data_IF_568675065252
#
_entry.id   IF_568675065252
#
_cell.length_a   1.000
_cell.length_b   1.000
_cell.length_c   1.000
_cell.angle_alpha   90.00
_cell.angle_beta   90.00
_cell.angle_gamma   90.00
#
_symmetry.space_group_name_H-M   'P 1'
#
loop_
_entity.id
_entity.type
_entity.pdbx_description
1 polymer ?
#
# COMPACT_ATOMS: atom_id res chain seq x y z
N UNK A 1 21.57 -16.24 40.17
CA UNK A 1 20.23 -17.29 39.20
C UNK A 1 18.85 -16.85 39.67
N UNK A 2 18.54 -17.47 40.71
CA UNK A 2 16.59 -17.18 41.33
C UNK A 2 16.17 -15.88 40.71
N UNK A 3 16.65 -14.58 40.89
CA UNK A 3 16.26 -13.20 40.45
C UNK A 3 16.20 -13.34 38.57
N UNK A 4 17.51 -13.90 37.96
CA UNK A 4 17.30 -13.98 36.62
C UNK A 4 16.10 -14.85 35.99
N UNK A 5 16.10 -15.99 36.82
CA UNK A 5 14.91 -16.80 36.51
C UNK A 5 13.57 -16.22 36.49
N UNK A 6 13.28 -15.76 37.77
CA UNK A 6 11.97 -15.27 38.08
C UNK A 6 11.54 -13.67 37.03
N UNK A 7 12.92 -12.98 36.90
CA UNK A 7 12.63 -11.74 35.67
C UNK A 7 12.58 -12.26 34.31
N UNK A 8 12.72 -13.41 34.07
CA UNK A 8 12.63 -14.74 32.60
C UNK A 8 10.88 -14.68 32.69
N UNK A 9 10.85 -15.67 33.47
CA UNK A 9 9.25 -16.19 34.18
C UNK A 9 8.36 -14.76 33.60
N UNK A 10 8.60 -13.57 34.32
CA UNK A 10 7.25 -12.65 34.66
C UNK A 10 7.77 -12.22 33.29
N UNK A 11 8.72 -11.90 32.42
CA UNK A 11 9.09 -11.48 30.99
C UNK A 11 8.05 -11.93 30.21
N UNK A 12 8.58 -13.12 30.21
CA UNK A 12 7.54 -14.55 29.42
C UNK A 12 6.10 -13.99 29.17
N UNK A 13 5.90 -14.18 30.67
CA UNK A 13 4.25 -14.20 30.75
C UNK A 13 3.70 -12.81 30.52
N UNK A 14 4.28 -12.09 30.65
CA UNK A 14 3.61 -10.35 30.13
C UNK A 14 4.13 -10.63 28.73
N UNK A 15 4.40 -10.66 27.86
CA UNK A 15 4.80 -10.59 26.45
C UNK A 15 3.98 -12.00 25.43
N UNK A 16 3.68 -12.80 26.06
CA UNK A 16 2.75 -14.09 25.61
C UNK A 16 1.41 -13.28 24.59
N UNK A 17 1.62 -14.03 23.84
CA UNK A 17 0.18 -13.36 23.02
C UNK A 17 -0.93 -14.80 22.82
N UNK A 18 -1.91 -14.85 22.53
CA UNK A 18 -3.14 -15.72 22.42
C UNK A 18 -3.47 -15.67 20.60
N UNK A 19 -3.48 -16.51 20.01
CA UNK A 19 -4.19 -16.62 19.36
C UNK A 19 -5.70 -17.79 19.56
N UNK A 20 -6.44 -17.53 18.41
CA UNK A 20 -7.85 -18.40 18.60
C UNK A 20 -7.92 -18.72 17.66
N UNK A 21 -8.64 -19.69 17.15
CA UNK A 21 -8.84 -20.00 15.93
C UNK A 21 -9.93 -21.14 15.84
N UNK A 22 -11.57 -21.11 15.51
CA UNK A 22 -12.98 -20.96 15.36
C UNK A 22 -12.84 -22.12 14.43
N UNK A 23 -13.77 -23.43 14.42
CA UNK A 23 -13.67 -24.18 13.70
C UNK A 23 -12.60 -25.21 13.34
N UNK A 24 -11.95 -25.05 13.66
CA UNK A 24 -10.72 -25.69 13.94
C UNK A 24 -10.75 -27.44 13.65
N UNK A 25 -9.73 -28.04 12.64
CA UNK A 25 -10.01 -29.32 12.19
C UNK A 25 -8.69 -30.02 11.63
N UNK A 26 -8.24 -31.06 12.36
CA UNK A 26 -6.80 -31.68 12.51
C UNK A 26 -7.06 -32.80 11.12
N UNK A 27 -6.93 -32.14 9.68
CA UNK A 27 -7.12 -33.55 8.56
C UNK A 27 -6.38 -34.50 8.90
N UNK A 28 -5.18 -34.33 9.04
CA UNK A 28 -4.05 -35.47 9.46
C UNK A 28 -4.37 -36.20 10.83
N UNK A 29 -5.20 -35.70 11.98
CA UNK A 29 -5.25 -35.84 13.09
C UNK A 29 -4.82 -34.88 13.72
N UNK A 30 -5.04 -34.72 15.27
CA UNK A 30 -4.88 -33.95 16.43
C UNK A 30 -3.55 -34.82 17.14
N UNK A 31 -3.27 -35.78 16.68
CA UNK A 31 -2.09 -36.22 17.59
C UNK A 31 -0.66 -35.97 16.34
N UNK A 32 -0.69 -36.27 15.44
CA UNK A 32 0.31 -35.72 14.34
C UNK A 32 0.63 -34.38 14.46
N UNK A 33 -0.54 -33.47 14.81
CA UNK A 33 -0.06 -32.11 14.93
C UNK A 33 0.76 -31.66 16.37
N UNK A 34 0.50 -32.58 17.56
CA UNK A 34 0.86 -32.57 18.77
C UNK A 34 2.40 -33.58 18.13
N UNK A 35 2.63 -34.43 17.07
CA UNK A 35 4.20 -34.98 17.27
C UNK A 35 4.91 -33.67 16.84
N UNK A 36 4.49 -32.97 15.88
CA UNK A 36 5.31 -32.34 14.93
C UNK A 36 5.38 -30.76 16.05
N UNK A 37 4.98 -30.31 16.82
CA UNK A 37 5.36 -29.70 18.07
C UNK A 37 6.24 -30.29 19.04
N UNK A 38 6.30 -31.38 19.29
CA UNK A 38 7.15 -32.00 19.98
C UNK A 38 8.72 -31.73 19.15
N UNK A 39 8.94 -32.79 17.73
CA UNK A 39 9.57 -32.37 16.86
C UNK A 39 10.46 -31.00 16.91
N UNK A 40 9.65 -30.15 16.92
CA UNK A 40 10.68 -28.67 16.67
C UNK A 40 10.67 -27.83 18.30
N UNK A 41 10.56 -29.12 19.19
CA UNK A 41 11.08 -28.47 21.15
C UNK A 41 9.87 -28.02 21.44
N UNK A 42 8.88 -27.49 21.07
CA UNK A 42 7.92 -26.55 20.82
C UNK A 42 7.16 -27.09 22.73
N UNK A 43 6.91 -28.11 22.21
CA UNK A 43 6.05 -28.67 23.67
C UNK A 43 7.00 -30.00 23.99
N UNK A 44 7.20 -29.94 25.46
CA UNK A 44 8.19 -30.79 25.96
C UNK A 44 7.33 -31.90 26.65
N UNK A 45 7.61 -33.37 26.25
CA UNK A 45 7.26 -34.54 26.67
C UNK A 45 5.65 -35.10 25.86
N UNK A 46 5.59 -36.30 25.85
CA UNK A 46 4.17 -36.63 25.94
C UNK A 46 3.40 -36.00 26.51
N UNK A 47 2.14 -35.18 25.94
CA UNK A 47 1.82 -33.71 26.49
C UNK A 47 0.17 -34.66 27.17
N UNK A 48 0.37 -34.70 28.53
CA UNK A 48 -1.64 -35.68 28.70
C UNK A 48 -2.51 -34.36 28.87
N UNK A 49 -3.60 -34.44 28.10
CA UNK A 49 -4.38 -33.62 28.12
C UNK A 49 -5.11 -33.58 29.98
N UNK A 50 -5.34 -32.22 30.04
CA UNK A 50 -5.65 -31.82 31.58
C UNK A 50 -7.42 -31.31 31.06
N UNK A 51 -8.21 -31.57 31.90
CA UNK A 51 -9.88 -30.93 31.51
C UNK A 51 -9.73 -29.70 32.29
N UNK A 52 -9.76 -28.73 31.59
CA UNK A 52 -9.89 -27.41 32.65
C UNK A 52 -11.18 -26.50 31.64
N UNK A 53 -12.18 -26.24 33.16
CA UNK A 53 -13.05 -26.11 32.20
C UNK A 53 -13.97 -26.64 31.83
N UNK A 54 -14.45 -26.39 30.51
CA UNK A 54 -14.88 -26.86 29.26
C UNK A 54 -13.91 -27.44 28.21
N UNK A 55 -12.59 -27.22 28.33
CA UNK A 55 -12.24 -27.47 27.69
C UNK A 55 -10.62 -28.51 27.35
N UNK A 56 -9.84 -28.81 27.03
CA UNK A 56 -8.87 -29.64 27.16
C UNK A 56 -7.74 -29.13 26.87
N UNK A 57 -6.52 -29.19 28.07
CA UNK A 57 -5.17 -28.27 27.38
C UNK A 57 -4.24 -28.93 27.78
N UNK A 58 -3.07 -28.99 26.59
CA UNK A 58 -1.90 -29.40 26.64
C UNK A 58 -0.69 -27.99 26.99
N UNK A 59 -0.54 -28.49 28.56
CA UNK A 59 0.83 -27.44 28.67
C UNK A 59 2.07 -27.36 29.00
N UNK A 60 2.96 -26.96 27.73
CA UNK A 60 4.25 -26.65 28.91
C UNK A 60 4.55 -25.22 29.44
N UNK A 61 5.27 -25.02 30.53
CA UNK A 61 5.21 -24.38 31.60
C UNK A 61 5.47 -22.66 30.50
N UNK A 62 4.38 -22.09 30.41
CA UNK A 62 4.66 -20.64 29.29
C UNK A 62 5.32 -19.85 29.99
N UNK A 63 5.91 -19.87 31.74
CA UNK A 63 7.01 -19.07 32.30
C UNK A 63 8.42 -19.59 32.05
N UNK A 64 8.23 -20.74 31.05
CA UNK A 64 9.94 -21.19 30.57
C UNK A 64 9.81 -20.93 29.26
N UNK A 65 9.03 -20.30 28.55
CA UNK A 65 8.79 -19.92 26.97
C UNK A 65 7.97 -21.10 26.28
N UNK A 66 7.42 -22.13 27.15
CA UNK A 66 6.60 -22.70 25.95
C UNK A 66 5.43 -22.52 25.89
N UNK A 67 4.46 -23.22 25.26
CA UNK A 67 3.29 -22.90 25.14
C UNK A 67 2.04 -23.70 25.59
N UNK A 68 0.70 -23.08 25.36
CA UNK A 68 -0.04 -23.55 26.23
C UNK A 68 -1.23 -23.51 25.00
N UNK A 69 -1.68 -24.52 24.66
CA UNK A 69 -3.11 -25.47 23.63
C UNK A 69 -4.25 -25.96 24.10
N UNK A 70 -5.22 -25.47 23.96
CA UNK A 70 -6.78 -25.67 24.43
C UNK A 70 -7.59 -25.95 23.81
N UNK A 71 -8.12 -26.53 23.94
CA UNK A 71 -9.06 -27.33 22.81
C UNK A 71 -10.79 -27.13 23.30
N UNK A 72 -11.44 -26.79 22.71
CA UNK A 72 -13.07 -26.68 23.18
C UNK A 72 -13.55 -28.24 23.10
N UNK A 73 -12.95 -28.86 22.55
CA UNK A 73 -13.58 -30.33 22.39
C UNK A 73 -12.78 -31.65 22.24
N UNK A 74 -12.68 -32.37 22.62
CA UNK A 74 -11.71 -33.38 22.56
C UNK A 74 -11.53 -34.03 21.23
N UNK A 75 -9.99 -33.19 21.09
CA UNK A 75 -9.35 -33.39 20.03
C UNK A 75 -9.18 -34.91 18.98
N UNK A 76 -9.43 -36.11 19.99
CA UNK A 76 -9.07 -37.36 19.40
C UNK A 76 -10.04 -37.81 18.88
N UNK A 77 -11.54 -37.59 19.02
CA UNK A 77 -13.00 -37.41 18.67
C UNK A 77 -13.10 -38.34 16.93
N UNK A 78 -13.08 -39.25 16.87
CA UNK A 78 -12.87 -39.72 15.49
C UNK A 78 -13.94 -39.17 14.24
N UNK A 79 -15.07 -37.99 14.63
CA UNK A 79 -15.63 -37.55 13.99
C UNK A 79 -15.43 -36.12 12.84
N UNK A 80 -13.99 -35.87 13.48
CA UNK A 80 -13.80 -34.23 12.66
C UNK A 80 -14.47 -33.54 13.09
N UNK A 81 -14.92 -33.79 14.85
CA UNK A 81 -15.72 -32.64 14.96
C UNK A 81 -14.94 -31.11 15.10
N UNK A 82 -15.06 -30.23 14.41
CA UNK A 82 -14.52 -28.81 14.31
C UNK A 82 -14.97 -27.86 15.82
N UNK A 83 -13.58 -27.54 16.58
CA UNK A 83 -13.63 -26.99 17.68
C UNK A 83 -12.67 -25.99 17.59
N UNK A 84 -12.65 -24.99 18.55
CA UNK A 84 -12.33 -23.76 19.01
C UNK A 84 -10.98 -24.12 19.36
N UNK A 85 -9.41 -23.72 18.68
CA UNK A 85 -8.58 -24.43 18.94
C UNK A 85 -7.67 -22.84 19.73
N UNK A 86 -7.22 -22.65 20.68
CA UNK A 86 -6.86 -21.40 21.61
C UNK A 86 -4.99 -21.74 21.74
N UNK A 87 -4.22 -20.90 21.32
CA UNK A 87 -2.97 -21.22 21.90
C UNK A 87 -2.25 -20.16 22.38
N UNK A 88 -1.57 -20.54 23.19
CA UNK A 88 -0.66 -18.84 24.23
C UNK A 88 0.96 -19.21 24.31
N UNK A 89 1.67 -18.19 23.52
CA UNK A 89 3.23 -18.35 23.59
C UNK A 89 3.89 -16.99 23.71
N UNK A 90 5.21 -17.53 23.26
CA UNK A 90 5.90 -16.56 22.96
C UNK A 90 5.82 -15.79 21.42
N UNK A 91 5.67 -14.96 20.67
CA UNK A 91 5.55 -14.78 19.39
C UNK A 91 6.21 -15.47 18.23
N UNK A 92 7.61 -15.83 18.54
CA UNK A 92 8.11 -17.10 17.93
C UNK A 92 7.92 -18.51 17.89
N UNK A 93 7.60 -18.79 18.90
CA UNK A 93 6.69 -20.06 19.04
C UNK A 93 5.32 -20.19 18.62
N UNK A 94 4.65 -19.45 18.46
CA UNK A 94 3.42 -19.35 17.95
C UNK A 94 3.48 -19.18 16.30
N UNK A 95 4.45 -18.39 15.91
CA UNK A 95 5.18 -18.67 14.16
C UNK A 95 5.53 -20.24 14.05
N UNK A 96 5.89 -20.83 15.03
CA UNK A 96 6.37 -21.97 14.58
C UNK A 96 5.09 -23.04 14.89
N UNK A 97 4.07 -22.59 15.50
CA UNK A 97 2.87 -23.78 15.67
C UNK A 97 1.98 -23.16 14.38
N UNK A 98 1.89 -21.94 13.68
CA UNK A 98 1.61 -21.61 12.36
C UNK A 98 1.81 -22.46 11.33
N UNK A 99 3.85 -22.28 11.37
CA UNK A 99 4.04 -23.70 10.16
C UNK A 99 3.53 -24.90 10.33
N UNK A 100 3.25 -25.31 11.50
CA UNK A 100 3.11 -27.05 11.60
C UNK A 100 2.10 -26.87 11.66
N UNK A 101 0.58 -25.77 11.64
CA UNK A 101 -0.80 -26.07 11.40
C UNK A 101 -0.73 -26.01 9.53
N UNK A 102 -0.12 -25.20 9.16
CA UNK A 102 -0.13 -25.43 7.74
C UNK A 102 0.36 -26.78 7.26
N UNK A 103 1.33 -27.27 7.54
CA UNK A 103 2.01 -28.47 7.09
C UNK A 103 1.27 -29.74 7.42
N UNK A 104 0.47 -29.56 8.49
CA UNK A 104 -0.75 -30.93 8.62
C UNK A 104 -1.95 -30.60 8.53
N UNK A 105 -2.72 -29.76 7.39
CA UNK A 105 -3.61 -29.38 6.68
C UNK A 105 -4.56 -28.96 8.03
N UNK A 106 -4.03 -28.19 9.16
CA UNK A 106 -4.96 -28.10 9.79
C UNK A 106 -6.18 -26.79 9.38
N UNK A 107 -7.54 -27.02 9.23
CA UNK A 107 -8.32 -25.90 8.84
C UNK A 107 -9.26 -25.45 10.15
N UNK A 108 -9.25 -23.85 9.68
CA UNK A 108 -10.06 -23.12 10.55
C UNK A 108 -10.55 -22.01 9.88
N UNK A 109 -11.90 -21.09 10.60
CA UNK A 109 -12.75 -20.22 10.08
C UNK A 109 -11.34 -18.92 10.15
N UNK A 110 -11.69 -18.59 8.60
CA UNK A 110 -10.54 -17.62 8.22
C UNK A 110 -9.70 -17.62 7.70
N UNK A 111 -9.12 -19.20 7.69
CA UNK A 111 -7.77 -19.89 6.46
C UNK A 111 -7.71 -19.76 5.25
N UNK A 112 -7.35 -19.14 4.27
CA UNK A 112 -7.21 -18.54 3.02
C UNK A 112 -7.83 -19.79 2.37
N UNK A 113 -8.59 -20.49 1.88
CA UNK A 113 -9.26 -21.35 0.83
C UNK A 113 -9.75 -21.05 -0.51
N UNK A 114 -9.11 -21.86 -1.53
CA UNK A 114 -9.90 -21.32 -2.66
C UNK A 114 -11.40 -21.51 -2.72
N UNK A 115 -11.86 -21.97 -2.32
CA UNK A 115 -13.31 -21.87 -2.20
C UNK A 115 -13.56 -20.52 -1.85
N UNK A 116 -13.27 -19.92 -1.05
CA UNK A 116 -13.71 -18.25 -0.33
C UNK A 116 -13.42 -17.18 -1.08
N UNK A 117 -12.54 -18.14 -2.37
CA UNK A 117 -12.26 -16.70 -3.23
C UNK A 117 -12.93 -16.31 -3.84
N UNK A 118 -13.22 -15.03 -4.25
CA UNK A 118 -13.94 -14.53 -5.10
C UNK A 118 -13.41 -13.52 -6.31
N UNK A 119 -13.53 -13.61 -7.14
CA UNK A 119 -12.87 -13.43 -8.55
C UNK A 119 -14.01 -12.56 -8.74
N UNK A 120 -13.78 -11.08 -8.41
CA UNK A 120 -14.64 -9.82 -9.40
C UNK A 120 -13.86 -9.68 -11.09
N UNK A 121 -14.67 -10.44 -12.26
CA UNK A 121 -14.39 -9.81 -13.10
C UNK A 121 -15.43 -9.45 -13.73
N UNK A 122 -16.13 -8.21 -14.25
CA UNK A 122 -16.86 -8.20 -14.93
C UNK A 122 -16.64 -7.63 -16.43
N UNK A 123 -17.32 -8.21 -17.27
CA UNK A 123 -16.96 -7.49 -19.09
C UNK A 123 -18.60 -7.33 -19.26
N UNK A 124 -18.47 -6.13 -20.01
CA UNK A 124 -19.47 -4.97 -20.45
C UNK A 124 -19.78 -5.59 -22.10
N UNK A 125 -20.92 -5.45 -22.66
CA UNK A 125 -21.01 -4.93 -24.15
C UNK A 125 -20.98 -3.31 -24.35
N UNK A 126 -20.95 -2.87 -23.35
CA UNK A 126 -20.81 -1.27 -23.23
C UNK A 126 -19.42 -0.86 -22.68
N UNK A 127 -19.17 -0.09 -23.54
CA UNK A 127 -17.62 0.99 -22.18
C UNK A 127 -18.70 1.90 -21.07
N UNK A 128 -18.29 2.11 -19.82
CA UNK A 128 -18.24 2.82 -18.79
C UNK A 128 -19.70 3.62 -19.45
N UNK A 129 -20.83 4.13 -19.09
CA UNK A 129 -21.99 4.68 -19.89
C UNK A 129 -21.67 5.87 -18.94
N UNK A 130 -21.19 6.08 -17.56
CA UNK A 130 -20.87 7.73 -16.78
C UNK A 130 -19.37 8.14 -17.40
N UNK A 131 -19.28 7.60 -18.46
CA UNK A 131 -18.19 8.66 -18.79
C UNK A 131 -18.26 8.83 -20.72
N UNK A 132 -18.77 7.64 -21.44
CA UNK A 132 -18.64 7.79 -22.83
C UNK A 132 -19.71 7.50 -23.52
N UNK A 133 -19.86 8.19 -24.27
CA UNK A 133 -20.93 8.53 -25.08
C UNK A 133 -21.23 7.94 -26.41
N UNK A 134 -21.65 6.61 -26.72
CA UNK A 134 -21.88 5.80 -28.16
C UNK A 134 -22.06 6.46 -29.32
N UNK A 135 -21.64 6.64 -29.92
CA UNK A 135 -21.94 7.58 -31.23
C UNK A 135 -21.32 7.06 -32.48
N UNK A 136 -22.76 6.08 -32.86
CA UNK A 136 -22.81 5.51 -33.96
C UNK A 136 -22.10 4.14 -33.55
N UNK A 137 -20.40 4.04 -34.22
CA UNK A 137 -19.88 2.62 -33.79
C UNK A 137 -18.80 3.21 -32.68
N UNK A 138 -18.29 4.37 -32.72
CA UNK A 138 -17.49 4.95 -31.70
C UNK A 138 -17.91 5.35 -30.57
N UNK A 139 -17.08 5.54 -29.67
CA UNK A 139 -17.16 5.76 -28.21
C UNK A 139 -16.24 7.41 -28.31
N UNK A 140 -16.71 8.36 -27.55
CA UNK A 140 -16.60 9.33 -27.11
C UNK A 140 -16.68 10.27 -25.81
N UNK A 141 -15.81 10.44 -24.97
CA UNK A 141 -16.20 11.08 -24.04
C UNK A 141 -17.60 12.21 -23.58
N UNK A 142 -17.54 12.44 -22.90
CA UNK A 142 -19.30 13.45 -22.69
C UNK A 142 -18.17 14.69 -22.17
N UNK A 143 -18.95 16.07 -23.24
CA UNK A 143 -17.67 16.61 -23.45
C UNK A 143 -17.73 17.55 -21.56
N UNK A 144 -18.48 17.40 -20.81
CA UNK A 144 -18.11 17.28 -19.52
C UNK A 144 -16.97 16.68 -18.48
N UNK A 145 -17.43 15.85 -19.19
CA UNK A 145 -16.61 14.51 -18.33
C UNK A 145 -15.21 15.04 -19.07
N UNK A 146 -14.88 15.47 -20.42
CA UNK A 146 -13.15 16.03 -20.54
C UNK A 146 -13.22 17.20 -20.40
N UNK A 147 -13.72 18.19 -20.02
CA UNK A 147 -13.68 19.48 -19.71
C UNK A 147 -12.99 19.59 -18.43
N UNK A 148 -13.59 18.53 -17.33
CA UNK A 148 -13.47 17.89 -15.95
C UNK A 148 -11.29 17.21 -15.79
N UNK A 149 -12.06 16.54 -16.71
CA UNK A 149 -10.80 15.69 -16.96
C UNK A 149 -9.19 16.59 -17.05
N UNK A 150 -9.54 17.82 -18.26
CA UNK A 150 -8.24 18.42 -18.08
C UNK A 150 -8.13 19.59 -17.69
N UNK A 151 -9.14 20.05 -16.40
CA UNK A 151 -8.78 20.18 -15.46
C UNK A 151 -8.36 20.18 -14.18
N UNK A 152 -8.65 18.38 -14.32
CA UNK A 152 -7.88 17.84 -13.39
C UNK A 152 -6.49 17.65 -13.19
N UNK A 153 -6.49 17.13 -14.96
CA UNK A 153 -5.08 17.12 -15.07
C UNK A 153 -3.78 18.27 -14.68
N UNK A 154 -4.25 19.15 -15.40
CA UNK A 154 -3.80 20.28 -15.16
C UNK A 154 -3.56 21.16 -13.96
N UNK A 155 -4.66 20.33 -12.87
CA UNK A 155 -4.31 20.86 -11.21
C UNK A 155 -2.94 20.02 -10.43
N UNK A 156 -3.22 18.93 -10.88
CA UNK A 156 -2.33 17.73 -10.84
C UNK A 156 -0.59 18.35 -11.29
N UNK A 157 -0.48 19.17 -12.64
CA UNK A 157 0.57 19.50 -13.79
C UNK A 157 0.93 20.79 -12.44
N UNK A 158 0.22 21.70 -11.72
CA UNK A 158 0.35 23.02 -11.17
C UNK A 158 1.06 22.41 -9.83
N UNK A 159 0.42 21.45 -9.38
CA UNK A 159 0.92 20.73 -7.86
C UNK A 159 2.62 20.10 -8.11
N UNK A 160 2.91 19.41 -9.01
CA UNK A 160 4.57 19.15 -9.80
C UNK A 160 5.15 20.30 -9.41
N UNK A 161 5.26 21.29 -9.36
CA UNK A 161 5.89 22.93 -9.17
C UNK A 161 6.76 22.85 -10.59
N UNK A 162 6.56 22.26 -11.73
CA UNK A 162 7.57 21.73 -12.82
C UNK A 162 6.91 22.66 -13.76
N UNK A 163 6.62 24.22 -13.92
CA UNK A 163 6.48 24.37 -15.26
C UNK A 163 6.50 24.26 -16.70
N UNK A 164 8.19 23.76 -16.36
CA UNK A 164 8.97 23.29 -17.69
C UNK A 164 8.91 22.13 -17.89
N UNK A 165 7.77 21.57 -17.33
CA UNK A 165 7.92 19.95 -17.57
C UNK A 165 6.87 20.16 -19.23
N UNK A 166 7.46 19.52 -20.49
CA UNK A 166 6.81 18.76 -21.33
C UNK A 166 6.04 18.04 -21.64
N UNK A 167 4.43 18.22 -21.50
CA UNK A 167 3.82 17.15 -21.55
C UNK A 167 3.22 16.84 -22.74
N UNK A 168 3.57 16.25 -23.35
CA UNK A 168 3.43 15.62 -24.82
C UNK A 168 1.64 15.26 -25.13
N UNK A 169 1.49 14.61 -24.02
CA UNK A 169 -0.05 14.53 -24.08
C UNK A 169 -1.08 14.19 -22.71
N UNK A 170 -2.08 14.38 -22.63
CA UNK A 170 -2.59 13.86 -20.78
C UNK A 170 -3.77 12.83 -21.81
N UNK A 171 -3.71 11.45 -21.27
CA UNK A 171 -4.30 9.88 -21.26
C UNK A 171 -5.34 9.53 -20.37
N UNK A 172 -6.00 9.14 -20.53
CA UNK A 172 -6.81 7.89 -20.05
C UNK A 172 -6.71 6.65 -20.36
N UNK A 173 -6.65 5.72 -19.18
CA UNK A 173 -6.88 4.13 -19.31
C UNK A 173 -7.26 3.84 -18.07
N UNK A 174 -7.06 1.96 -17.95
CA UNK A 174 -7.27 1.49 -17.20
C UNK A 174 -8.72 0.99 -17.14
N UNK A 175 -9.68 0.56 -16.38
CA UNK A 175 -10.48 -0.04 -16.52
C UNK A 175 -11.70 0.25 -16.78
N UNK A 176 -11.93 1.82 -16.48
CA UNK A 176 -12.64 2.49 -16.50
C UNK A 176 -12.83 3.18 -18.26
N UNK A 177 -11.72 2.85 -19.03
CA UNK A 177 -11.37 3.35 -20.21
C UNK A 177 -11.43 1.98 -21.25
N UNK A 178 -12.21 0.39 -20.65
CA UNK A 178 -12.14 -0.17 -21.31
C UNK A 178 -13.59 -0.83 -20.97
N UNK A 179 -14.01 -2.20 -21.72
CA UNK A 179 -15.27 -2.52 -21.36
C UNK A 179 -15.02 -3.92 -20.11
N UNK A 180 -14.22 -3.96 -19.16
CA UNK A 180 -13.69 -4.47 -17.81
C UNK A 180 -13.97 -3.84 -16.68
N UNK A 181 -15.09 -2.51 -16.62
CA UNK A 181 -14.96 -1.77 -15.90
C UNK A 181 -16.14 -2.13 -14.70
N UNK A 182 -15.97 -2.11 -13.45
CA UNK A 182 -17.08 -2.11 -12.26
C UNK A 182 -17.40 -1.19 -11.31
N UNK A 183 -18.65 -1.35 -10.78
CA UNK A 183 -18.38 -0.20 -9.87
C UNK A 183 -17.63 0.52 -8.56
N UNK A 184 -16.45 -0.44 -8.36
CA UNK A 184 -15.58 0.12 -8.15
C UNK A 184 -14.27 0.40 -8.49
N UNK A 185 -14.62 0.19 -10.18
CA UNK A 185 -13.32 1.31 -11.00
C UNK A 185 -13.05 2.52 -10.47
N UNK A 186 -11.44 3.05 -10.84
CA UNK A 186 -11.37 4.33 -11.10
C UNK A 186 -10.94 4.27 -12.62
N UNK A 187 -10.79 5.57 -12.69
CA UNK A 187 -9.90 6.57 -13.81
C UNK A 187 -8.70 6.84 -13.92
N UNK A 188 -7.77 6.38 -14.18
CA UNK A 188 -6.30 6.14 -14.23
C UNK A 188 -6.09 7.84 -15.69
N UNK A 189 -5.92 8.94 -14.70
CA UNK A 189 -5.44 9.97 -16.02
C UNK A 189 -4.03 9.93 -15.53
N UNK A 190 -3.12 10.34 -16.98
CA UNK A 190 -1.40 10.25 -17.20
C UNK A 190 -1.74 11.40 -17.73
N UNK A 191 -0.24 12.29 -17.30
CA UNK A 191 0.48 13.10 -17.95
C UNK A 191 1.63 12.49 -18.72
N UNK A 192 1.58 12.81 -19.47
CA UNK A 192 2.39 11.83 -20.74
C UNK A 192 3.72 12.68 -20.92
N UNK A 193 4.96 12.02 -20.73
CA UNK A 193 6.10 12.85 -20.59
C UNK A 193 7.01 12.38 -21.54
N UNK A 194 8.33 12.96 -22.39
CA UNK A 194 9.59 12.53 -22.55
C UNK A 194 10.11 11.86 -21.08
N UNK A 195 10.38 10.96 -20.72
CA UNK A 195 11.24 10.78 -19.32
C UNK A 195 12.77 11.05 -19.69
N UNK A 196 13.78 10.51 -20.66
CA UNK A 196 14.75 10.83 -21.41
C UNK A 196 15.15 11.92 -21.32
N UNK A 197 14.24 13.05 -21.21
CA UNK A 197 14.97 14.28 -21.62
C UNK A 197 14.48 15.58 -19.82
N UNK A 198 13.94 14.53 -19.80
CA UNK A 198 13.45 14.78 -17.94
C UNK A 198 14.37 14.85 -17.34
N UNK A 199 15.24 13.19 -17.43
CA UNK A 199 16.26 13.00 -16.67
C UNK A 199 17.50 13.33 -17.33
N UNK A 200 17.89 13.89 -18.03
CA UNK A 200 18.88 14.77 -18.76
C UNK A 200 18.94 15.91 -18.14
N UNK A 201 17.76 16.46 -17.82
CA UNK A 201 18.16 17.62 -17.00
C UNK A 201 17.46 17.58 -15.92
N UNK A 202 16.73 17.22 -14.87
CA UNK A 202 16.80 17.17 -13.62
C UNK A 202 17.45 15.94 -13.09
N UNK A 203 17.80 14.85 -13.81
CA UNK A 203 18.67 13.25 -13.65
C UNK A 203 17.76 12.80 -13.16
N UNK A 204 18.61 11.33 -12.46
CA UNK A 204 17.79 10.44 -12.16
C UNK A 204 16.83 10.21 -11.20
N UNK A 205 16.71 11.48 -10.45
CA UNK A 205 15.77 11.61 -9.39
C UNK A 205 14.31 12.09 -9.74
N UNK A 206 14.26 12.39 -10.94
CA UNK A 206 13.14 12.84 -11.21
C UNK A 206 11.80 11.56 -11.55
N UNK A 207 11.90 10.39 -11.88
CA UNK A 207 11.31 9.13 -11.88
C UNK A 207 10.49 9.04 -10.27
N UNK A 208 11.89 9.61 -9.49
CA UNK A 208 11.34 9.13 -8.00
C UNK A 208 10.58 10.25 -7.40
N UNK A 209 10.85 11.46 -8.12
CA UNK A 209 9.78 12.82 -7.63
C UNK A 209 8.59 12.79 -7.93
N UNK A 210 8.30 11.99 -9.09
CA UNK A 210 6.94 12.22 -9.70
C UNK A 210 6.12 11.04 -9.03
N UNK A 211 7.12 9.81 -8.61
CA UNK A 211 6.26 8.30 -7.89
C UNK A 211 5.93 9.60 -6.32
N UNK A 212 6.68 9.83 -6.10
CA UNK A 212 6.52 10.27 -4.71
C UNK A 212 5.25 11.54 -4.76
N UNK A 213 4.89 12.15 -5.39
CA UNK A 213 4.39 13.25 -5.73
C UNK A 213 2.84 12.27 -6.06
N UNK A 214 2.22 11.69 -6.89
CA UNK A 214 1.66 11.02 -7.32
C UNK A 214 0.63 10.35 -6.41
N UNK A 215 1.84 9.55 -5.23
CA UNK A 215 1.63 9.26 -3.73
C UNK A 215 0.86 10.48 -3.04
N UNK A 216 1.47 11.13 -2.92
CA UNK A 216 1.30 12.72 -2.06
C UNK A 216 -0.54 13.30 -2.35
N UNK A 217 -0.10 13.26 -3.69
CA UNK A 217 -1.71 13.74 -4.30
C UNK A 217 -2.90 13.21 -4.19
N UNK A 218 -2.56 11.65 -4.89
CA UNK A 218 -3.78 10.48 -4.77
C UNK A 218 -3.53 9.97 -2.65
N UNK A 219 -3.29 10.55 -1.82
CA UNK A 219 -3.72 10.59 -0.51
C UNK A 219 -4.00 11.56 0.09
N UNK A 220 -4.08 13.09 -0.56
CA UNK A 220 -4.26 14.04 -0.29
C UNK A 220 -5.99 14.08 -0.81
N UNK A 221 -5.81 14.02 -1.79
CA UNK A 221 -7.48 14.57 -2.58
C UNK A 221 -7.94 13.01 -3.21
N UNK A 222 -9.93 13.80 -2.94
CA UNK A 222 -10.57 12.52 -3.17
C UNK A 222 -11.27 12.90 -4.91
N UNK A 223 -10.71 13.12 -6.03
CA UNK A 223 -11.62 14.09 -7.06
C UNK A 223 -12.18 12.68 -7.66
N UNK A 224 -13.34 13.38 -8.26
CA UNK A 224 -14.47 11.77 -8.44
C UNK A 224 -15.13 12.90 -9.76
N UNK A 225 -15.24 12.39 -10.56
CA UNK A 225 -15.95 12.70 -12.02
C UNK A 225 -17.20 11.50 -12.04
N UNK A 226 -18.15 12.35 -12.29
CA UNK A 226 -19.74 11.33 -12.15
C UNK A 226 -19.53 10.29 -11.29
N UNK A 227 -18.80 10.44 -10.09
CA UNK A 227 -18.93 9.41 -9.35
C UNK A 227 -17.65 8.03 -9.67
N UNK A 228 -16.88 8.50 -10.23
CA UNK A 228 -15.68 7.33 -10.79
C UNK A 228 -14.78 8.50 -9.93
N UNK A 229 -13.74 7.79 -9.06
CA UNK A 229 -12.60 8.33 -9.01
C UNK A 229 -11.62 8.24 -9.82
N UNK A 230 -11.03 9.20 -9.90
CA UNK A 230 -9.57 9.57 -10.55
C UNK A 230 -8.25 9.31 -10.10
N UNK A 231 -7.14 8.30 -10.12
CA UNK A 231 -6.09 8.21 -9.94
C UNK A 231 -4.92 8.93 -10.79
N UNK A 232 -4.08 9.69 -10.28
CA UNK A 232 -2.91 10.22 -11.14
C UNK A 232 -1.37 9.59 -11.41
N UNK A 233 -1.10 10.28 -12.43
CA UNK A 233 -0.15 9.41 -12.86
C UNK A 233 0.88 10.26 -14.17
N UNK A 234 2.55 9.87 -13.54
CA UNK A 234 3.52 10.54 -15.22
C UNK A 234 3.59 9.51 -15.23
N UNK A 235 3.86 9.68 -16.69
CA UNK A 235 4.26 8.37 -17.67
C UNK A 235 4.91 8.37 -18.74
N UNK A 236 5.82 7.50 -18.96
CA UNK A 236 6.83 8.07 -19.85
C UNK A 236 5.86 7.14 -21.32
N UNK A 237 6.64 8.63 -22.32
CA UNK A 237 6.07 8.06 -23.43
C UNK A 237 6.59 6.96 -24.30
N UNK A 238 6.99 5.99 -23.75
CA UNK A 238 8.46 4.87 -24.33
C UNK A 238 7.81 4.00 -23.42
N UNK A 239 6.91 3.90 -22.43
CA UNK A 239 6.64 2.58 -21.94
C UNK A 239 5.64 2.06 -22.23
N UNK A 240 5.98 0.75 -22.24
CA UNK A 240 4.94 -0.53 -23.01
C UNK A 240 3.40 -0.14 -22.07
N UNK A 241 2.36 -0.13 -23.11
CA UNK A 241 0.97 -0.07 -22.32
C UNK A 241 1.02 -1.50 -22.41
N UNK A 242 -0.05 -1.98 -21.17
CA UNK A 242 -0.12 -3.43 -21.06
C UNK A 242 -1.91 -3.13 -21.29
N UNK A 243 -2.14 -2.04 -21.03
CA UNK A 243 -3.48 -1.20 -21.60
C UNK A 243 -3.97 -1.61 -23.05
N UNK A 244 -4.93 -2.04 -22.57
CA UNK A 244 -6.09 -2.15 -24.27
C UNK A 244 -7.14 -1.18 -25.03
N UNK A 245 -6.77 0.29 -23.61
CA UNK A 245 -7.58 0.82 -24.30
C UNK A 245 -6.92 2.19 -23.66
N UNK A 246 -6.79 3.38 -24.82
CA UNK A 246 -5.90 4.30 -23.85
C UNK A 246 -6.58 5.52 -24.69
N UNK A 247 -7.12 6.59 -24.48
CA UNK A 247 -7.90 7.60 -25.03
C UNK A 247 -6.94 9.09 -24.86
N UNK A 248 -6.54 10.06 -25.92
CA UNK A 248 -5.96 11.51 -25.41
C UNK A 248 -6.84 12.37 -24.99
N UNK A 249 -6.72 12.66 -24.23
CA UNK A 249 -7.70 14.45 -23.79
C UNK A 249 -7.11 15.08 -24.92
N UNK A 250 -6.30 15.37 -25.07
CA UNK A 250 -5.64 16.75 -25.79
C UNK A 250 -6.03 16.49 -27.25
N UNK A 251 -5.99 15.47 -27.92
CA UNK A 251 -6.63 15.05 -29.28
C UNK A 251 -8.15 14.70 -29.19
N UNK A 252 -8.53 15.35 -28.09
CA UNK A 252 -9.98 14.14 -28.12
C UNK A 252 -10.53 12.54 -29.11
N UNK A 253 -9.43 11.67 -29.21
CA UNK A 253 -9.54 10.83 -29.98
C UNK A 253 -8.37 9.54 -29.07
N UNK A 254 -9.57 8.39 -29.18
CA UNK A 254 -8.32 7.04 -29.30
C UNK A 254 -6.83 6.76 -29.34
N UNK A 255 -5.63 6.74 -28.82
CA UNK A 255 -4.61 6.55 -29.07
C UNK A 255 -4.33 5.13 -29.34
N UNK A 256 -5.13 4.04 -29.00
CA UNK A 256 -5.55 2.62 -28.44
C UNK A 256 -6.91 2.76 -28.11
N UNK A 257 -7.83 2.13 -29.23
CA UNK A 257 -9.11 1.98 -28.57
C UNK A 257 -9.16 0.19 -28.29
N UNK A 258 -10.60 0.04 -27.13
CA UNK A 258 -10.31 -0.85 -26.34
C UNK A 258 -11.06 -1.98 -27.89
N UNK A 259 -11.18 -3.29 -27.72
CA UNK A 259 -11.48 -4.06 -28.50
C UNK A 259 -12.58 -5.00 -26.86
N UNK A 260 -13.71 -5.19 -28.06
CA UNK A 260 -14.84 -6.14 -27.07
C UNK A 260 -13.69 -7.83 -27.03
N UNK A 261 -13.37 -8.14 -26.64
CA UNK A 261 -12.76 -9.61 -26.42
C UNK A 261 -12.99 -10.25 -25.27
N UNK A 262 -13.74 -10.65 -25.23
CA UNK A 262 -14.58 -11.19 -23.49
C UNK A 262 -13.22 -12.33 -23.53
N UNK A 263 -12.48 -12.50 -22.50
CA UNK A 263 -11.29 -13.52 -22.24
C UNK A 263 -11.69 -14.75 -21.51
N UNK A 264 -11.00 -15.68 -21.73
CA UNK A 264 -11.28 -17.01 -21.35
C UNK A 264 -10.16 -16.88 -19.57
N UNK A 265 -10.92 -17.34 -18.70
CA UNK A 265 -10.28 -16.69 -17.39
C UNK A 265 -10.48 -18.61 -16.61
N UNK A 266 -9.04 -18.66 -16.27
CA UNK A 266 -9.53 -20.13 -15.65
C UNK A 266 -9.16 -19.56 -14.20
N UNK A 267 -10.53 -19.21 -13.87
CA UNK A 267 -10.95 -18.79 -12.33
C UNK A 267 -10.15 -20.41 -11.37
N UNK A 268 -10.22 -21.54 -11.78
CA UNK A 268 -9.26 -22.16 -10.50
C UNK A 268 -7.90 -22.54 -10.49
N UNK A 269 -7.31 -21.99 -11.46
CA UNK A 269 -6.43 -21.66 -11.50
C UNK A 269 -5.64 -20.28 -10.23
N UNK A 270 -6.81 -19.01 -10.72
CA UNK A 270 -7.05 -17.85 -9.79
C UNK A 270 -7.00 -18.02 -8.56
N UNK A 271 -7.43 -19.02 -8.07
CA UNK A 271 -8.36 -19.39 -6.74
C UNK A 271 -7.14 -19.65 -6.44
N UNK A 272 -6.63 -21.44 -6.67
CA UNK A 272 -5.46 -21.75 -6.22
C UNK A 272 -4.36 -21.16 -5.82
N UNK A 273 -4.09 -20.24 -6.85
CA UNK A 273 -2.93 -18.88 -6.79
C UNK A 273 -2.65 -18.31 -5.83
N UNK A 274 -3.73 -17.92 -5.51
CA UNK A 274 -4.25 -16.74 -4.81
C UNK A 274 -4.50 -17.14 -3.34
N UNK A 275 -4.91 -18.43 -2.88
CA UNK A 275 -4.88 -19.30 -1.52
C UNK A 275 -3.48 -19.72 -1.25
N UNK A 276 -2.34 -20.07 -2.48
CA UNK A 276 -1.07 -20.33 -2.17
C UNK A 276 -0.39 -18.84 -1.58
N UNK A 277 -0.54 -17.85 -2.16
CA UNK A 277 0.41 -16.40 -1.90
C UNK A 277 -0.18 -15.94 -0.74
N UNK A 278 -1.56 -15.97 -0.67
CA UNK A 278 -2.34 -15.66 1.19
C UNK A 278 -1.34 -16.78 2.16
N UNK A 279 -1.72 -18.20 1.83
CA UNK A 279 -1.01 -18.44 3.11
C UNK A 279 0.65 -18.07 3.17
N UNK A 280 1.46 -18.05 2.46
CA UNK A 280 2.26 -17.47 2.03
C UNK A 280 2.79 -16.05 2.90
N UNK A 281 1.60 -15.19 2.71
CA UNK A 281 2.30 -13.94 3.27
C UNK A 281 1.63 -14.30 5.01
N UNK A 282 0.40 -14.84 5.01
CA UNK A 282 0.22 -15.30 6.50
C UNK A 282 0.97 -15.42 7.35
N UNK A 283 1.81 -16.87 6.76
CA UNK A 283 2.97 -17.13 7.52
C UNK A 283 4.22 -15.98 7.58
N UNK A 284 4.54 -15.16 7.02
CA UNK A 284 5.41 -14.03 7.46
C UNK A 284 5.42 -13.01 7.96
N UNK A 285 3.69 -13.26 7.80
CA UNK A 285 3.48 -11.54 8.22
C UNK A 285 2.99 -12.32 10.14
N UNK A 286 3.24 -13.10 10.35
CA UNK A 286 2.87 -13.85 11.82
C UNK A 286 3.39 -13.49 12.85
N UNK A 287 4.82 -12.70 12.78
CA UNK A 287 5.79 -12.04 13.39
C UNK A 287 5.55 -10.95 13.09
N UNK A 288 5.73 -10.54 12.22
CA UNK A 288 6.36 -8.76 10.91
C UNK A 288 8.01 -8.76 11.65
N UNK A 289 8.50 -10.45 11.93
CA UNK A 289 9.54 -9.81 12.28
C UNK A 289 11.30 -10.03 11.46
N UNK A 290 10.94 -10.22 10.23
CA UNK A 290 11.78 -10.20 9.29
C UNK A 290 11.48 -9.63 8.05
N UNK A 291 12.27 -8.32 7.44
CA UNK A 291 12.24 -7.70 6.75
C UNK A 291 12.94 -8.03 5.60
N UNK A 292 14.09 -8.69 5.46
CA UNK A 292 14.37 -9.44 4.34
C UNK A 292 13.60 -10.47 3.49
N UNK A 293 12.54 -11.17 4.54
CA UNK A 293 11.43 -12.37 4.15
C UNK A 293 10.39 -10.86 3.25
N UNK A 294 10.05 -10.39 3.81
CA UNK A 294 9.06 -9.44 2.99
C UNK A 294 9.31 -8.77 1.74
N UNK A 295 10.72 -8.74 1.21
CA UNK A 295 11.68 -8.07 0.40
C UNK A 295 10.87 -9.13 -1.19
N UNK A 296 11.75 -10.42 -0.07
CA UNK A 296 11.58 -11.49 -1.40
C UNK A 296 10.54 -11.93 -1.97
N UNK A 297 9.38 -11.41 -0.87
CA UNK A 297 7.78 -11.94 -1.18
C UNK A 297 7.18 -11.17 -2.06
N UNK A 298 7.44 -9.84 -1.83
CA UNK A 298 7.17 -8.38 -2.67
C UNK A 298 7.77 -8.61 -3.90
N UNK A 299 8.93 -8.37 -4.17
CA UNK A 299 9.92 -8.47 -5.61
C UNK A 299 9.06 -9.53 -6.31
N UNK A 300 8.85 -11.36 -5.38
CA UNK A 300 8.35 -12.17 -5.96
C UNK A 300 6.32 -11.98 -6.88
N UNK A 301 6.08 -11.21 -5.90
CA UNK A 301 4.89 -10.69 -6.58
C UNK A 301 4.72 -9.79 -7.35
N UNK A 302 6.00 -9.25 -7.70
CA UNK A 302 5.55 -7.70 -8.82
C UNK A 302 6.39 -8.86 -9.62
N UNK A 303 7.39 -9.48 -9.82
CA UNK A 303 7.71 -10.17 -10.76
C UNK A 303 7.02 -11.15 -11.61
N UNK A 304 6.40 -11.89 -10.70
CA UNK A 304 5.09 -12.54 -11.18
C UNK A 304 3.66 -11.84 -12.05
N UNK A 305 3.77 -10.87 -11.20
CA UNK A 305 2.71 -9.85 -11.99
C UNK A 305 3.16 -9.62 -13.27
N UNK A 306 4.20 -8.68 -13.40
CA UNK A 306 5.05 -8.17 -14.51
C UNK A 306 4.78 -9.64 -15.62
N UNK A 307 5.23 -10.49 -16.09
CA UNK A 307 5.37 -11.45 -16.59
C UNK A 307 3.97 -12.11 -17.02
N UNK A 308 3.00 -11.86 -15.96
CA UNK A 308 1.58 -12.42 -16.43
C UNK A 308 0.78 -10.75 -18.00
N UNK A 309 1.59 -9.58 -16.64
CA UNK A 309 1.03 -8.35 -18.01
C UNK A 309 1.54 -8.46 -19.33
N UNK A 310 2.86 -8.76 -19.12
CA UNK A 310 3.95 -8.56 -20.79
C UNK A 310 3.11 -9.97 -21.37
N UNK A 311 3.21 -11.13 -21.14
CA UNK A 311 2.56 -12.12 -22.06
C UNK A 311 1.09 -12.24 -22.14
N UNK A 312 0.13 -11.96 -21.30
CA UNK A 312 -1.56 -11.83 -21.73
C UNK A 312 -1.96 -10.88 -21.04
N UNK A 313 -1.69 -9.48 -20.74
CA UNK A 313 -2.24 -8.57 -20.57
C UNK A 313 -3.25 -8.52 -19.17
N UNK A 314 -4.26 -7.38 -19.48
CA UNK A 314 -5.06 -7.25 -18.19
C UNK A 314 -5.33 -8.76 -17.33
N UNK A 315 -5.89 -9.90 -18.38
CA UNK A 315 -6.70 -10.64 -17.54
C UNK A 315 -5.76 -12.18 -18.09
N UNK A 316 -4.83 -11.81 -17.42
CA UNK A 316 -3.32 -12.73 -16.72
C UNK A 316 -3.82 -13.33 -15.47
N UNK A 317 -3.75 -14.50 -15.57
CA UNK A 317 -3.99 -15.57 -14.30
C UNK A 317 -3.00 -14.42 -13.36
N UNK A 318 -2.09 -14.23 -13.29
CA UNK A 318 -0.94 -13.17 -12.40
C UNK A 318 -1.52 -11.91 -11.87
N UNK A 319 -2.14 -11.21 -12.97
CA UNK A 319 -2.40 -10.25 -12.86
C UNK A 319 -4.21 -9.85 -11.89
N UNK A 320 -4.53 -10.96 -12.47
CA UNK A 320 -6.28 -11.69 -11.63
C UNK A 320 -5.79 -12.01 -10.10
N UNK A 321 -4.57 -13.04 -9.70
CA UNK A 321 -4.18 -12.68 -8.40
C UNK A 321 -3.98 -12.07 -7.54
N UNK A 322 -3.09 -11.00 -8.58
CA UNK A 322 -2.73 -9.80 -7.41
C UNK A 322 -4.00 -8.79 -7.19
N UNK A 323 -4.97 -9.06 -7.98
CA UNK A 323 -6.27 -8.15 -7.73
C UNK A 323 -7.15 -8.82 -6.18
N UNK A 324 -7.22 -9.98 -6.78
CA UNK A 324 -7.45 -11.11 -5.64
C UNK A 324 -6.89 -10.91 -4.27
N UNK A 325 -5.35 -10.76 -4.29
CA UNK A 325 -4.79 -10.39 -2.83
C UNK A 325 -4.86 -8.69 -2.61
N UNK A 326 -5.05 -7.59 -3.56
CA UNK A 326 -5.19 -6.56 -3.41
C UNK A 326 -6.64 -6.79 -2.46
N UNK A 327 -7.69 -6.82 -3.04
CA UNK A 327 -9.30 -6.92 -2.72
C UNK A 327 -9.40 -7.53 -1.22
N UNK A 328 -8.17 -8.45 -1.35
CA UNK A 328 -8.80 -9.48 0.14
C UNK A 328 -7.56 -8.55 1.43
N UNK A 329 -6.81 -7.27 1.22
CA UNK A 329 -6.35 -6.78 2.22
C UNK A 329 -4.70 -7.31 2.53
N UNK A 330 -4.19 -8.87 1.84
CA UNK A 330 -2.99 -9.03 1.95
C UNK A 330 -2.38 -8.45 1.43
N UNK A 331 -2.25 -7.72 0.54
CA UNK A 331 -1.26 -6.63 -0.20
C UNK A 331 -0.84 -5.30 1.02
N UNK A 332 -1.98 -4.92 1.91
CA UNK A 332 -1.59 -3.94 3.01
C UNK A 332 -1.43 -4.69 3.99
N UNK A 333 -1.66 -5.65 4.31
CA UNK A 333 -1.17 -6.60 5.50
C UNK A 333 0.31 -6.91 5.35
N UNK A 334 0.58 -6.95 4.26
CA UNK A 334 2.20 -7.23 4.00
C UNK A 334 3.60 -6.26 4.34
N UNK A 335 2.85 -5.18 4.21
CA UNK A 335 2.97 -3.59 3.88
C UNK A 335 3.57 -3.09 4.85
N UNK A 336 2.34 -3.23 5.74
CA UNK A 336 1.83 -2.64 7.40
C UNK A 336 3.05 -3.23 8.24
N UNK A 337 3.56 -4.87 8.06
CA UNK A 337 4.70 -6.00 8.78
C UNK A 337 5.80 -5.67 8.12
N UNK A 338 6.05 -5.12 6.65
CA UNK A 338 7.00 -4.61 6.94
C UNK A 338 7.79 -3.45 7.56
N UNK A 339 6.69 -2.48 7.18
CA UNK A 339 7.02 -1.25 7.59
C UNK A 339 7.18 -1.59 9.67
N UNK A 340 6.63 -2.11 10.14
CA UNK A 340 6.79 -2.38 11.54
C UNK A 340 7.89 -2.95 11.54
N UNK A 341 8.56 -3.83 11.32
CA UNK A 341 9.81 -4.93 11.44
C UNK A 341 10.69 -3.82 10.94
N UNK A 342 10.45 -2.78 10.13
CA UNK A 342 12.12 -1.98 9.53
C UNK A 342 11.75 -0.77 10.54
N UNK A 343 10.74 0.01 11.35
CA UNK A 343 10.75 0.64 12.65
C UNK A 343 11.39 0.21 13.17
N UNK A 344 11.21 -1.10 13.79
CA UNK A 344 11.34 -1.96 15.04
C UNK A 344 12.93 -1.96 15.23
N UNK A 345 13.48 -2.45 13.52
CA UNK A 345 14.87 -2.54 13.26
C UNK A 345 16.13 -1.47 13.74
N UNK A 346 15.16 -0.26 13.66
CA UNK A 346 15.91 1.27 13.32
C UNK A 346 15.58 1.87 14.72
N UNK A 347 14.79 1.67 15.63
CA UNK A 347 14.13 1.96 17.13
C UNK A 347 15.39 1.11 18.34
N UNK A 348 15.40 2.80 18.80
CA UNK A 348 16.18 1.97 19.85
C UNK A 348 15.05 2.23 21.74
N UNK A 349 14.86 1.44 22.12
CA UNK A 349 14.18 1.06 23.24
C UNK A 349 14.81 1.91 24.70
N UNK A 350 13.85 2.24 25.42
CA UNK A 350 14.73 3.57 26.54
C UNK A 350 15.91 2.95 27.28
N UNK A 351 15.75 1.69 27.96
CA UNK A 351 16.81 0.98 28.36
C UNK A 351 17.77 0.97 27.03
N UNK A 352 17.85 0.50 25.92
CA UNK A 352 19.23 0.60 25.12
C UNK A 352 19.63 1.71 25.42
N UNK A 353 19.09 2.70 25.09
CA UNK A 353 19.27 4.27 25.12
C UNK A 353 20.12 4.74 26.11
N UNK A 354 19.67 4.10 27.43
CA UNK A 354 20.22 4.53 29.04
C UNK A 354 21.44 3.35 28.57
N UNK A 355 21.55 2.62 28.24
CA UNK A 355 22.94 1.60 28.25
C UNK A 355 23.43 1.65 27.24
N UNK A 356 23.78 2.67 26.10
CA UNK A 356 24.69 3.78 25.10
C UNK A 356 25.42 4.98 25.87
N UNK A 357 24.17 5.03 27.18
CA UNK A 357 24.38 6.52 27.49
C UNK A 357 25.38 6.51 28.60
N UNK A 358 26.22 5.29 28.61
CA UNK A 358 27.49 5.67 29.48
C UNK A 358 28.69 6.39 28.71
N UNK A 359 28.47 7.57 29.48
CA UNK A 359 28.98 8.55 28.75
C UNK A 359 30.79 8.71 28.31
N UNK A 360 30.94 8.26 26.74
CA UNK A 360 32.57 8.25 26.63
C UNK A 360 33.13 8.97 27.75
N UNK A 361 32.70 10.22 27.44
CA UNK A 361 33.31 11.63 28.31
C UNK A 361 33.90 11.66 29.24
N UNK A 362 33.07 10.44 30.31
CA UNK A 362 33.54 10.39 31.75
C UNK A 362 35.04 10.50 31.87
N UNK A 363 35.77 8.96 31.24
CA UNK A 363 36.59 8.46 31.67
C UNK A 363 38.37 9.45 30.84
N UNK A 364 37.59 11.00 30.32
CA UNK A 364 39.09 12.01 29.82
C UNK A 364 38.44 12.93 30.80
N UNK A 365 37.78 13.07 31.44
CA UNK A 365 37.63 14.20 32.49
C UNK A 365 36.96 15.61 32.21
N UNK A 366 36.24 15.47 30.92
CA UNK A 366 35.60 16.71 30.67
C UNK A 366 34.13 16.68 31.07
N UNK A 367 34.49 17.94 32.07
CA UNK A 367 32.91 18.76 32.19
C UNK A 367 32.49 19.45 31.29
N UNK A 368 31.36 19.39 31.09
CA UNK A 368 30.41 20.23 30.41
C UNK A 368 30.30 21.60 30.68
N UNK A 369 30.55 22.82 30.14
CA UNK A 369 30.38 23.75 31.18
C UNK A 369 29.13 24.38 30.22
N UNK A 370 28.71 25.55 30.95
CA UNK A 370 27.47 25.61 30.54
C UNK A 370 27.06 26.28 29.11
N UNK A 371 26.06 25.92 28.38
CA UNK A 371 25.59 26.23 27.31
C UNK A 371 25.17 27.33 27.48
N UNK A 372 26.21 28.13 26.55
CA UNK A 372 25.77 29.78 26.54
C UNK A 372 24.98 30.25 24.76
N UNK A 373 23.98 30.28 24.31
CA UNK A 373 23.30 30.17 23.39
C UNK A 373 23.50 31.66 22.33
N UNK A 374 24.25 31.14 21.28
CA UNK A 374 24.74 32.28 20.18
C UNK A 374 23.36 33.54 19.89
N UNK A 375 23.66 34.75 20.11
CA UNK A 375 22.53 35.81 20.25
C UNK A 375 22.20 35.75 18.86
N UNK A 376 20.87 35.99 18.82
CA UNK A 376 19.52 36.59 17.62
C UNK A 376 20.31 37.36 16.55
N UNK A 377 20.42 37.26 15.05
CA UNK A 377 20.89 37.62 13.86
C UNK A 377 19.70 38.21 13.40
N UNK A 378 18.90 39.20 13.92
CA UNK A 378 17.29 39.90 13.42
C UNK A 378 17.79 40.16 11.77
N UNK A 379 17.63 39.22 10.74
CA UNK A 379 17.58 39.66 9.66
C UNK A 379 16.35 40.62 9.40
N UNK A 380 16.21 42.05 8.96
CA UNK A 380 15.20 42.84 8.64
C UNK A 380 14.22 42.23 7.15
N UNK A 381 13.47 41.90 6.91
CA UNK A 381 12.58 41.37 5.90
C UNK A 381 11.81 42.81 5.98
N UNK A 382 11.60 43.13 4.91
CA UNK A 382 10.38 44.05 4.38
C UNK A 382 9.02 43.59 4.03
N UNK A 383 8.49 43.97 4.33
CA UNK A 383 6.62 43.77 4.50
C UNK A 383 6.25 43.85 3.49
N UNK A 384 5.62 42.89 3.00
CA UNK A 384 4.91 42.54 1.55
C UNK A 384 3.70 42.81 1.81
N UNK A 385 2.74 43.22 1.09
CA UNK A 385 1.45 43.09 0.99
C UNK A 385 0.70 42.13 -0.16
N UNK A 386 -0.09 41.55 0.10
CA UNK A 386 -0.84 40.76 -1.13
C UNK A 386 -2.10 41.79 -1.82
N UNK A 387 -1.86 41.55 -3.08
CA UNK A 387 -2.64 42.20 -4.35
C UNK A 387 -3.04 41.66 -5.17
N UNK A 388 -4.89 41.01 -4.76
CA UNK A 388 -5.44 40.24 -6.37
C UNK A 388 -5.74 41.31 -7.82
N UNK A 389 -5.57 40.92 -9.03
CA UNK A 389 -5.09 41.34 -9.92
C UNK A 389 -6.55 40.50 -10.78
N UNK A 390 -7.21 41.18 -11.99
CA UNK A 390 -8.02 41.07 -12.54
C UNK A 390 -7.49 41.14 -14.00
N UNK A 391 -6.31 39.96 -14.07
CA UNK A 391 -5.61 39.64 -15.51
C UNK A 391 -6.92 38.99 -16.62
N UNK A 392 -7.07 39.31 -17.60
CA UNK A 392 -8.06 38.62 -18.68
C UNK A 392 -6.55 37.32 -19.37
N UNK A 393 -7.42 36.39 -19.45
CA UNK A 393 -6.94 35.11 -19.98
C UNK A 393 -5.73 35.13 -20.86
N UNK A 394 -5.69 35.86 -22.03
CA UNK A 394 -4.88 36.46 -22.63
C UNK A 394 -3.85 36.95 -22.84
N UNK A 395 -3.79 37.57 -21.06
CA UNK A 395 -2.59 38.29 -20.96
C UNK A 395 -1.79 37.26 -19.56
N UNK A 396 -2.53 36.15 -19.06
CA UNK A 396 -1.62 34.86 -18.28
C UNK A 396 -0.07 34.65 -18.03
N UNK A 397 0.16 34.77 -19.41
CA UNK A 397 1.94 34.88 -19.30
C UNK A 397 2.30 35.53 -18.94
N UNK A 398 1.73 36.69 -19.25
CA UNK A 398 2.76 38.47 -19.18
C UNK A 398 2.45 38.15 -17.95
N UNK A 399 1.31 38.55 -17.37
CA UNK A 399 1.17 38.35 -15.70
C UNK A 399 2.02 37.36 -14.65
N UNK A 400 2.10 35.90 -15.13
CA UNK A 400 3.11 35.00 -14.60
C UNK A 400 4.48 35.86 -14.93
N UNK A 401 5.10 36.19 -15.66
CA UNK A 401 6.59 36.64 -15.88
C UNK A 401 6.81 37.72 -15.51
N UNK A 402 5.63 38.64 -14.84
CA UNK A 402 5.32 39.93 -13.59
C UNK A 402 6.17 39.30 -12.43
N UNK A 403 5.58 38.07 -12.31
CA UNK A 403 6.06 37.12 -11.10
C UNK A 403 4.02 37.65 -10.50
N UNK A 404 3.02 37.37 -10.50
CA UNK A 404 1.79 37.47 -10.64
C UNK A 404 1.13 35.47 -10.35
N UNK A 405 0.82 35.28 -9.01
CA UNK A 405 0.30 33.86 -8.54
C UNK A 405 -1.04 33.70 -9.01
N UNK A 406 -1.57 32.53 -9.58
CA UNK A 406 -2.80 32.57 -9.46
C UNK A 406 -3.30 31.44 -7.98
N UNK A 407 -4.86 32.04 -7.51
CA UNK A 407 -4.89 31.86 -6.34
C UNK A 407 -6.47 30.85 -6.48
N UNK A 408 -6.28 29.43 -6.68
CA UNK A 408 -7.61 28.64 -7.26
C UNK A 408 -8.49 29.04 -5.69
N UNK A 409 -8.46 29.24 -4.75
CA UNK A 409 -9.14 29.29 -3.87
C UNK A 409 -10.69 30.61 -4.26
N UNK A 410 -10.11 31.67 -4.57
CA UNK A 410 -10.79 32.82 -4.83
C UNK A 410 -10.88 32.75 -6.50
N UNK A 411 -10.13 32.21 -7.25
CA UNK A 411 -9.58 32.06 -8.86
C UNK A 411 -9.48 33.49 -9.38
N UNK A 412 -8.51 33.92 -8.72
CA UNK A 412 -8.16 35.61 -9.05
C UNK A 412 -6.54 35.54 -8.94
N UNK A 413 -5.73 36.02 -9.98
CA UNK A 413 -4.21 36.05 -9.97
C UNK A 413 -4.15 37.08 -8.78
N UNK A 414 -2.61 37.00 -8.10
CA UNK A 414 -2.20 38.21 -7.34
C UNK A 414 -1.06 37.98 -6.98
N UNK A 415 -0.34 39.57 -6.22
CA UNK A 415 0.94 39.39 -6.42
C UNK A 415 1.12 39.80 -4.87
N UNK A 416 2.15 39.52 -4.19
CA UNK A 416 3.06 39.77 -3.18
C UNK A 416 3.92 40.97 -3.17
N UNK A 417 3.84 42.61 -3.25
CA UNK A 417 4.01 43.47 -3.34
C UNK A 417 4.92 44.70 -2.48
N UNK A 418 5.26 45.13 -2.43
CA UNK A 418 6.12 46.34 -1.79
C UNK A 418 5.37 47.45 -2.14
N UNK A 419 4.93 49.24 -1.21
CA UNK A 419 4.23 50.21 -1.86
C UNK A 419 5.16 50.25 -3.16
N UNK A 420 6.66 50.41 -3.46
CA UNK A 420 7.23 50.40 -4.67
C UNK A 420 7.02 49.74 -5.60
N UNK A 421 6.80 48.38 -5.29
CA UNK A 421 6.36 47.55 -6.79
C UNK A 421 5.07 47.78 -7.17
N UNK A 422 4.07 47.77 -6.45
CA UNK A 422 2.93 48.30 -6.76
C UNK A 422 2.36 49.25 -7.76
N UNK A 423 3.55 50.16 -8.05
CA UNK A 423 3.35 51.57 -9.23
C UNK A 423 3.92 50.51 -9.90
N UNK A 424 4.26 49.66 -10.49
CA UNK A 424 4.66 48.95 -11.54
C UNK A 424 3.69 47.98 -12.36
N UNK A 425 2.69 48.05 -11.58
CA UNK A 425 1.38 46.83 -11.68
C UNK A 425 0.69 47.68 -12.85
N UNK A 426 0.43 46.94 -14.22
CA UNK A 426 0.08 47.60 -15.02
C UNK A 426 -1.81 47.64 -14.53
N UNK A 427 -2.05 49.44 -15.06
CA UNK A 427 -3.48 49.72 -14.71
C UNK A 427 -4.45 48.49 -15.01
N UNK A 428 -4.54 47.97 -15.74
CA UNK A 428 -5.33 46.94 -16.70
C UNK A 428 -5.86 45.83 -15.66
N UNK A 429 -4.47 45.67 -14.80
CA UNK A 429 -5.05 44.41 -14.00
C UNK A 429 -5.29 44.86 -12.32
N UNK A 430 -5.57 46.32 -12.20
CA UNK A 430 -5.49 46.92 -10.52
C UNK A 430 -7.80 46.84 -10.78
#
# INVERSE_FOLDING_TARGET
MKMLQTFNEQHNLQTAQQLTFKNTQFENGFGQFLEALMVEDIIQEEPTAQLRGSGYTWCNEIAQGGIQITTSKHPYVKNKEAGTLTIVGQPDSLQIVMSIMERHNVHYDGAPSPQDIEIKVEYHDELNPKLWEKQGDMYELYPDVLEALESAGEAFFEFLEMPDLPIEDVTITGSSANYNWTDSSDLDLHLVVDMKAIEKKYGEIAPLYFNAQKKVWNDLHDINIKGVPVEFYVQDMDEKHHSTGIYSLKDNEWVLEPTHEEPDIDDNAVKAKASELMSQIDKITSSCNKADAFEKIMTKLRDFRQAGLEKAGEFSTENLVFKVLRANGYLDKITDCRTKAFDRDLSVEEEEWDNLRDDPWEDIGYTKGPFKPKSNIAQQTEKRTRINLNVPYSQRESARKAGAKWDAGIRKWYMLVTNQELEKIPNAWR
#
